data_IF_928981083508
#
_entry.id   IF_928981083508
#
_cell.length_a   1.000
_cell.length_b   1.000
_cell.length_c   1.000
_cell.angle_alpha   90.00
_cell.angle_beta   90.00
_cell.angle_gamma   90.00
#
_symmetry.space_group_name_H-M   'P 1'
#
loop_
_entity.id
_entity.type
_entity.pdbx_description
1 polymer ?
#
# COMPACT_ATOMS: atom_id res chain seq x y z
N UNK A 1 14.18 -0.18 32.07
CA UNK A 1 15.32 -0.83 31.36
C UNK A 1 14.46 -0.45 29.85
N UNK A 2 15.48 0.25 29.26
CA UNK A 2 15.38 0.58 28.12
C UNK A 2 16.56 0.25 27.09
N UNK A 3 16.48 -0.87 26.38
CA UNK A 3 17.75 -1.67 26.18
C UNK A 3 17.23 -3.17 24.96
N UNK A 4 16.40 -2.58 24.13
CA UNK A 4 16.12 -3.18 22.91
C UNK A 4 15.76 -2.87 21.88
N UNK A 5 15.37 -2.19 21.67
CA UNK A 5 14.34 -1.13 20.53
C UNK A 5 14.90 -0.48 19.46
N UNK A 6 16.34 -0.92 18.99
CA UNK A 6 17.30 0.22 18.66
C UNK A 6 17.00 -0.02 17.16
N UNK A 7 16.52 -0.51 16.59
CA UNK A 7 15.76 -1.20 15.08
C UNK A 7 14.19 -0.16 14.94
N UNK A 8 13.98 -0.19 15.80
CA UNK A 8 12.26 0.32 15.58
C UNK A 8 11.91 2.06 15.65
N UNK A 9 12.83 2.98 16.05
CA UNK A 9 13.38 4.55 16.18
C UNK A 9 13.54 5.07 14.35
N UNK A 10 12.91 6.19 14.70
CA UNK A 10 13.73 7.01 12.99
C UNK A 10 15.43 7.56 13.72
N UNK A 11 16.02 7.08 14.39
CA UNK A 11 17.28 7.78 14.43
C UNK A 11 18.09 7.35 13.45
N UNK A 12 18.60 7.86 12.62
CA UNK A 12 19.56 7.36 11.64
C UNK A 12 21.16 8.15 11.78
N UNK A 13 21.68 8.91 12.99
CA UNK A 13 22.85 9.57 12.64
C UNK A 13 24.10 8.30 12.87
N UNK A 14 25.03 8.94 12.80
CA UNK A 14 26.30 8.00 12.48
C UNK A 14 26.59 6.96 13.32
N UNK A 15 25.68 7.11 14.76
CA UNK A 15 25.88 6.17 15.73
C UNK A 15 24.83 4.91 15.81
N UNK A 16 23.65 5.62 15.62
CA UNK A 16 22.37 5.02 14.83
C UNK A 16 23.05 3.55 13.96
N UNK A 17 23.83 4.46 13.23
CA UNK A 17 24.16 3.87 11.80
C UNK A 17 25.47 2.77 12.30
N UNK A 18 26.32 3.17 13.18
CA UNK A 18 27.28 1.56 12.98
C UNK A 18 26.45 0.75 14.23
N UNK A 19 25.82 1.12 15.41
CA UNK A 19 24.77 -0.02 16.00
C UNK A 19 24.22 -1.12 15.06
N UNK A 20 23.37 -0.62 14.03
CA UNK A 20 22.54 -1.37 13.64
C UNK A 20 23.42 -2.43 12.65
N UNK A 21 24.45 -1.98 12.03
CA UNK A 21 25.61 -2.59 11.61
C UNK A 21 26.24 -3.95 12.12
N UNK A 22 27.12 -3.06 13.61
CA UNK A 22 27.35 -3.97 14.31
C UNK A 22 26.22 -5.61 15.02
N UNK A 23 25.01 -5.16 15.07
CA UNK A 23 23.68 -5.64 15.39
C UNK A 23 23.55 -6.76 14.36
N UNK A 24 23.24 -6.29 13.44
CA UNK A 24 23.09 -7.23 12.13
C UNK A 24 23.95 -7.93 11.50
N UNK A 25 25.95 -7.85 12.03
CA UNK A 25 26.76 -8.38 11.96
C UNK A 25 26.63 -9.94 12.55
N UNK A 26 26.42 -9.75 13.78
CA UNK A 26 26.02 -10.18 15.19
C UNK A 26 24.64 -11.37 14.80
N UNK A 27 23.90 -10.92 14.11
CA UNK A 27 22.64 -11.54 13.95
C UNK A 27 23.00 -12.84 12.88
N UNK A 28 22.59 -14.21 13.79
CA UNK A 28 22.90 -15.15 12.57
C UNK A 28 21.20 -15.35 12.26
N UNK A 29 20.24 -14.75 13.12
CA UNK A 29 19.04 -15.77 12.12
C UNK A 29 18.02 -13.84 12.34
N UNK A 30 17.08 -13.63 11.87
CA UNK A 30 16.28 -12.88 11.33
C UNK A 30 16.77 -11.40 11.16
N UNK A 31 18.18 -11.36 10.78
CA UNK A 31 18.30 -9.87 10.21
C UNK A 31 17.55 -9.41 9.00
N UNK A 32 16.95 -9.89 8.24
CA UNK A 32 15.64 -9.52 7.66
C UNK A 32 15.09 -9.04 8.31
N UNK A 33 14.65 -9.27 9.46
CA UNK A 33 13.27 -8.33 10.36
C UNK A 33 13.56 -7.39 10.61
N UNK A 34 15.06 -6.84 11.03
CA UNK A 34 15.86 -6.16 11.50
C UNK A 34 15.98 -4.73 10.27
N UNK A 35 16.47 -5.33 9.24
CA UNK A 35 16.26 -4.65 8.22
C UNK A 35 15.13 -4.00 7.74
N UNK A 36 13.94 -5.21 7.62
CA UNK A 36 12.64 -4.55 7.16
C UNK A 36 12.07 -3.71 8.29
N UNK A 37 11.94 -3.48 9.49
CA UNK A 37 11.69 -2.61 10.23
C UNK A 37 12.17 -1.50 10.33
N UNK A 38 13.78 -1.22 10.39
CA UNK A 38 14.44 -0.53 10.46
C UNK A 38 14.23 0.71 9.32
N UNK A 39 14.31 0.04 7.81
CA UNK A 39 13.85 0.67 6.57
C UNK A 39 12.48 1.28 6.70
N UNK A 40 11.37 0.52 7.24
CA UNK A 40 10.51 1.41 7.44
C UNK A 40 10.51 2.48 8.95
N UNK A 41 11.04 2.24 9.74
CA UNK A 41 11.27 3.34 10.72
C UNK A 41 12.09 4.67 10.26
N UNK A 42 12.67 4.42 9.35
CA UNK A 42 13.39 5.74 8.91
C UNK A 42 12.74 6.03 7.38
N UNK A 43 12.00 5.39 6.73
CA UNK A 43 11.50 6.07 5.44
C UNK A 43 11.57 7.24 5.51
N UNK A 44 10.57 7.84 6.05
CA UNK A 44 10.10 9.51 5.80
C UNK A 44 10.96 10.38 5.90
N UNK A 45 12.03 10.29 6.56
CA UNK A 45 13.28 11.27 7.13
C UNK A 45 14.61 10.45 6.41
N UNK A 46 14.68 9.48 5.53
CA UNK A 46 15.85 9.03 5.26
C UNK A 46 15.28 7.80 4.19
N UNK A 47 14.94 8.26 3.43
CA UNK A 47 14.00 7.64 2.04
C UNK A 47 15.30 6.69 1.51
N UNK A 48 16.59 7.15 0.72
CA UNK A 48 17.87 6.33 0.29
C UNK A 48 18.03 5.27 1.17
N UNK A 49 18.60 5.94 2.20
CA UNK A 49 19.09 4.47 3.06
C UNK A 49 17.91 3.72 3.51
N UNK A 50 16.73 3.94 4.09
CA UNK A 50 15.76 3.09 3.97
C UNK A 50 15.87 2.07 2.60
N UNK A 51 15.64 2.78 0.99
CA UNK A 51 15.40 1.84 0.37
C UNK A 51 16.86 1.03 0.14
N UNK A 52 18.36 1.40 1.04
CA UNK A 52 19.40 0.55 0.42
C UNK A 52 18.87 -0.56 1.37
N UNK A 53 18.56 -0.38 2.70
CA UNK A 53 18.08 -1.27 3.63
C UNK A 53 17.08 -2.42 3.07
N UNK A 54 15.85 -2.11 2.47
CA UNK A 54 15.24 -2.71 1.44
C UNK A 54 15.80 -3.55 0.52
N UNK A 55 16.84 -3.00 0.05
CA UNK A 55 17.47 -4.06 -1.29
C UNK A 55 18.60 -4.68 -0.76
N UNK A 56 18.57 -4.80 0.91
CA UNK A 56 20.01 -5.46 2.01
C UNK A 56 18.43 -6.90 2.06
N UNK A 57 17.28 -6.29 2.42
CA UNK A 57 16.54 -7.06 2.62
C UNK A 57 15.99 -8.14 1.29
N UNK A 58 15.56 -7.67 0.47
CA UNK A 58 15.29 -8.44 -0.85
C UNK A 58 16.74 -9.09 -1.17
N UNK A 59 18.10 -8.86 -1.21
CA UNK A 59 19.24 -9.56 -1.28
C UNK A 59 19.70 -10.69 -0.25
N UNK A 60 18.94 -11.10 0.23
CA UNK A 60 18.66 -11.65 1.54
C UNK A 60 17.55 -13.18 1.42
N UNK A 61 16.68 -12.80 0.25
CA UNK A 61 16.22 -14.01 -0.46
C UNK A 61 15.36 -14.99 0.37
N UNK A 62 14.48 -14.10 1.02
CA UNK A 62 13.60 -14.59 2.46
C UNK A 62 12.21 -14.58 1.47
N UNK A 63 11.49 -15.67 1.94
CA UNK A 63 10.37 -16.04 1.72
C UNK A 63 9.51 -15.00 2.18
N UNK A 64 8.70 -14.75 0.88
CA UNK A 64 7.58 -13.57 1.02
C UNK A 64 8.55 -11.99 0.66
N UNK A 65 9.78 -12.04 0.26
CA UNK A 65 10.21 -10.79 -0.27
C UNK A 65 9.70 -9.69 -0.87
N UNK A 66 8.68 -10.48 -1.84
CA UNK A 66 7.95 -9.30 -2.67
C UNK A 66 6.87 -8.96 -1.75
N UNK A 67 6.94 -8.70 -0.72
CA UNK A 67 6.11 -8.20 0.48
C UNK A 67 6.48 -6.71 0.68
N UNK A 68 7.70 -6.23 0.89
CA UNK A 68 8.02 -5.12 1.29
C UNK A 68 8.00 -4.15 -0.35
N UNK A 69 7.53 -4.66 -1.32
CA UNK A 69 7.87 -3.40 -3.05
C UNK A 69 6.88 -2.64 -2.76
N UNK A 70 5.50 -2.84 -1.80
CA UNK A 70 4.55 -2.18 -1.31
C UNK A 70 5.17 -0.71 -0.51
N UNK A 71 6.30 -1.13 0.21
CA UNK A 71 6.92 -0.20 1.32
C UNK A 71 8.07 0.89 0.55
N UNK A 72 8.37 -0.17 -0.67
CA UNK A 72 9.50 0.66 -1.65
C UNK A 72 8.60 1.74 -2.36
N UNK A 73 7.70 1.48 -2.52
CA UNK A 73 6.63 1.55 -3.91
C UNK A 73 6.07 3.60 -3.21
N UNK A 74 5.98 3.84 -1.47
CA UNK A 74 5.73 4.26 -0.82
C UNK A 74 6.82 5.52 -0.34
N UNK A 75 8.03 4.62 -0.64
CA UNK A 75 9.08 5.58 -0.82
C UNK A 75 9.55 6.64 -1.85
N UNK A 76 9.52 5.58 -2.72
CA UNK A 76 9.38 6.60 -4.37
C UNK A 76 7.92 7.20 -4.02
N UNK A 77 6.87 7.07 -3.75
CA UNK A 77 5.88 7.93 -3.72
C UNK A 77 6.66 9.27 -3.79
N UNK A 78 6.55 9.42 -2.03
CA UNK A 78 7.17 10.77 -1.46
C UNK A 78 8.24 11.40 -2.00
N UNK A 79 9.23 10.73 -2.36
CA UNK A 79 10.18 10.94 -3.67
C UNK A 79 9.78 11.75 -5.18
N UNK A 80 8.22 11.39 -5.43
CA UNK A 80 7.86 12.02 -6.75
C UNK A 80 8.64 11.15 -8.16
N UNK A 81 8.90 9.88 -7.27
CA UNK A 81 9.53 9.17 -8.44
C UNK A 81 8.43 7.82 -9.11
N UNK A 82 7.44 8.38 -10.00
CA UNK A 82 6.31 7.65 -9.75
C UNK A 82 6.74 6.50 -10.92
N UNK A 83 7.73 6.44 -11.94
CA UNK A 83 8.13 5.34 -12.57
C UNK A 83 8.39 3.88 -11.91
N UNK A 84 9.35 4.34 -10.76
CA UNK A 84 9.62 3.48 -9.63
C UNK A 84 8.38 2.93 -8.70
N UNK A 85 7.39 3.84 -8.30
CA UNK A 85 5.80 3.40 -7.94
C UNK A 85 5.50 2.12 -8.61
N UNK A 86 5.15 2.54 -9.77
CA UNK A 86 4.21 1.56 -10.63
C UNK A 86 5.62 0.40 -11.19
N UNK A 87 6.79 0.39 -11.44
CA UNK A 87 7.70 -1.03 -11.01
C UNK A 87 7.32 -1.78 -9.60
N UNK A 88 7.28 -1.40 -8.61
CA UNK A 88 7.24 -1.63 -7.29
C UNK A 88 5.65 -1.93 -7.17
N UNK A 89 4.91 -1.76 -7.42
CA UNK A 89 3.72 -2.05 -7.02
C UNK A 89 3.36 -3.36 -8.24
N UNK A 90 4.07 -3.28 -9.20
CA UNK A 90 3.82 -4.59 -10.58
C UNK A 90 4.56 -5.60 -9.60
N UNK A 91 5.94 -5.16 -9.19
CA UNK A 91 6.63 -6.10 -8.17
C UNK A 91 5.96 -7.26 -6.99
N UNK A 92 5.46 -5.91 -6.15
CA UNK A 92 4.57 -6.70 -5.34
C UNK A 92 3.52 -7.30 -5.20
N UNK A 93 2.42 -6.95 -6.24
CA UNK A 93 1.43 -7.92 -7.14
C UNK A 93 1.60 -9.12 -7.40
N UNK A 94 3.04 -9.55 -7.82
CA UNK A 94 4.00 -10.72 -8.68
C UNK A 94 2.73 -11.09 -9.41
N UNK A 95 2.79 -12.58 -10.10
CA UNK A 95 2.27 -12.98 -10.77
C UNK A 95 1.00 -14.20 -10.36
N UNK A 96 0.91 -13.71 -9.25
CA UNK A 96 -0.07 -14.93 -8.62
C UNK A 96 -1.33 -14.12 -7.58
N UNK A 97 -1.20 -13.08 -7.24
CA UNK A 97 -2.45 -12.15 -6.78
C UNK A 97 -2.95 -12.32 -5.52
N UNK A 98 -2.56 -13.14 -4.89
CA UNK A 98 -3.14 -14.04 -3.32
C UNK A 98 -1.88 -13.69 -2.15
N UNK A 99 -2.66 -12.61 -1.45
CA UNK A 99 -1.92 -12.23 0.20
C UNK A 99 -0.87 -10.91 -0.55
N UNK A 100 -1.00 -10.40 0.03
CA UNK A 100 -0.50 -8.59 -1.04
C UNK A 100 -1.32 -8.17 -1.99
N UNK A 101 -1.45 -9.23 -3.02
CA UNK A 101 -2.16 -8.92 -4.10
C UNK A 101 -3.21 -8.41 -4.47
N UNK A 102 -3.90 -8.40 -3.39
CA UNK A 102 -5.37 -7.31 -2.93
C UNK A 102 -5.01 -6.35 -2.84
N UNK A 103 -4.62 -5.90 -1.59
CA UNK A 103 -3.40 -4.28 -1.29
C UNK A 103 -2.97 -4.79 -2.12
N UNK A 104 -1.69 -3.33 -2.80
CA UNK A 104 -1.16 -3.37 -4.20
C UNK A 104 -2.11 -3.13 -5.27
N UNK A 105 -3.23 -3.75 -5.39
CA UNK A 105 -4.33 -4.05 -6.37
C UNK A 105 -4.94 -2.76 -6.12
N UNK A 106 -5.65 -2.60 -5.14
CA UNK A 106 -6.16 -1.43 -4.25
C UNK A 106 -5.85 0.35 -4.30
N UNK A 107 -4.26 0.03 -3.92
CA UNK A 107 -3.23 0.95 -4.18
C UNK A 107 -2.44 1.46 -5.57
N UNK A 108 -2.83 0.18 -6.28
CA UNK A 108 -2.59 0.71 -7.95
C UNK A 108 -3.89 1.03 -8.32
N UNK A 109 -5.08 1.10 -8.47
CA UNK A 109 -6.40 1.62 -8.44
C UNK A 109 -6.09 3.02 -7.79
N UNK A 110 -5.65 3.16 -6.40
CA UNK A 110 -5.45 4.84 -6.36
C UNK A 110 -4.64 5.57 -6.63
N UNK A 111 -3.63 4.92 -6.81
CA UNK A 111 -2.43 5.92 -7.30
C UNK A 111 -2.57 5.93 -9.00
N UNK A 112 -3.05 5.28 -9.54
CA UNK A 112 -2.90 5.26 -11.20
C UNK A 112 -4.05 6.36 -11.23
N UNK A 113 -5.35 6.68 -10.64
CA UNK A 113 -6.49 7.80 -10.50
C UNK A 113 -6.06 9.27 -10.14
N UNK A 114 -4.96 8.62 -8.74
CA UNK A 114 -4.19 10.09 -8.39
C UNK A 114 -3.80 10.92 -8.99
N UNK A 115 -2.80 10.06 -9.90
CA UNK A 115 -0.99 10.55 -10.57
C UNK A 115 -1.85 10.90 -12.03
N UNK A 116 -3.17 10.21 -12.57
CA UNK A 116 -3.47 10.37 -13.58
C UNK A 116 -3.28 9.52 -14.64
N UNK A 117 -2.48 8.55 -14.09
CA UNK A 117 -2.29 6.92 -15.43
C UNK A 117 -2.97 6.30 -15.89
N UNK A 118 -3.54 7.06 -17.16
CA UNK A 118 -4.35 6.76 -17.63
C UNK A 118 -4.39 5.46 -18.61
N UNK A 119 -2.96 5.52 -18.83
CA UNK A 119 -2.09 4.32 -19.55
C UNK A 119 -2.54 2.80 -18.69
N UNK A 120 -3.08 3.01 -17.08
CA UNK A 120 -2.86 1.82 -16.50
C UNK A 120 -4.28 1.77 -15.83
N UNK A 121 -5.15 2.19 -16.22
CA UNK A 121 -6.81 2.22 -16.10
C UNK A 121 -7.57 0.96 -15.82
N UNK A 122 -7.67 0.36 -17.09
CA UNK A 122 -8.08 -0.57 -17.85
C UNK A 122 -7.24 -2.21 -16.47
N UNK A 123 -6.07 -1.92 -16.78
CA UNK A 123 -5.09 -3.18 -15.95
C UNK A 123 -5.89 -2.45 -14.39
N UNK A 124 -5.68 -2.11 -13.92
CA UNK A 124 -5.63 -1.95 -12.47
C UNK A 124 -7.03 -1.75 -12.17
N UNK A 125 -8.52 -1.59 -12.84
CA UNK A 125 -9.37 -2.45 -12.59
C UNK A 125 -9.62 -3.76 -13.06
N UNK A 126 -8.99 -3.99 -14.04
CA UNK A 126 -9.14 -5.69 -13.86
C UNK A 126 -8.04 -6.70 -13.07
N UNK A 127 -7.50 -5.66 -12.28
CA UNK A 127 -6.98 -6.63 -11.24
C UNK A 127 -8.09 -6.89 -10.11
N UNK A 128 -9.46 -6.64 -9.72
CA UNK A 128 -10.12 -6.73 -8.99
C UNK A 128 -11.31 -8.11 -9.37
N UNK A 129 -11.07 -8.42 -10.84
CA UNK A 129 -12.23 -9.29 -11.12
C UNK A 129 -11.55 -10.32 -10.23
N UNK A 130 -10.16 -11.27 -10.54
CA UNK A 130 -9.94 -12.20 -9.95
C UNK A 130 -9.82 -12.44 -8.69
N UNK A 131 -10.03 -11.34 -7.87
CA UNK A 131 -9.88 -10.91 -6.42
C UNK A 131 -11.45 -11.22 -5.86
N UNK A 132 -12.20 -10.56 -6.79
CA UNK A 132 -14.05 -10.61 -6.84
C UNK A 132 -14.35 -12.52 -6.84
N UNK A 133 -13.50 -13.05 -7.94
CA UNK A 133 -13.78 -14.66 -7.88
C UNK A 133 -13.50 -15.42 -6.73
N UNK A 134 -12.34 -15.03 -6.53
CA UNK A 134 -11.67 -16.13 -5.32
C UNK A 134 -12.64 -15.67 -3.50
N UNK A 135 -12.73 -14.43 -3.47
CA UNK A 135 -13.83 -13.72 -2.47
C UNK A 135 -15.20 -14.71 -2.48
N UNK A 136 -15.68 -14.80 -4.13
CA UNK A 136 -17.00 -15.51 -3.87
C UNK A 136 -17.03 -16.78 -3.54
N UNK A 137 -16.09 -17.39 -3.84
CA UNK A 137 -15.95 -18.59 -3.83
C UNK A 137 -15.45 -19.26 -2.25
N UNK A 138 -14.49 -18.47 -1.72
CA UNK A 138 -14.09 -18.46 -0.16
C UNK A 138 -15.14 -17.97 0.90
N UNK A 139 -16.22 -16.58 0.57
CA UNK A 139 -16.64 -15.89 1.32
C UNK A 139 -18.48 -16.18 1.00
N UNK A 140 -18.69 -16.52 -0.47
CA UNK A 140 -19.89 -16.21 -0.89
C UNK A 140 -20.02 -14.70 -1.03
N UNK A 141 -19.08 -13.69 -1.20
CA UNK A 141 -19.79 -12.64 -2.00
C UNK A 141 -17.95 -12.40 -2.12
N UNK A 142 -18.44 -10.47 -3.14
CA UNK A 142 -16.91 -9.91 -3.44
C UNK A 142 -16.15 -9.42 -2.75
N UNK A 143 -14.93 -9.25 -3.18
CA UNK A 143 -14.04 -8.82 -2.43
C UNK A 143 -14.35 -7.45 -1.99
N UNK A 144 -14.13 -7.22 -0.27
CA UNK A 144 -14.55 -6.13 0.41
C UNK A 144 -12.98 -4.99 0.36
N UNK A 145 -13.70 -4.08 -0.92
CA UNK A 145 -12.87 -3.04 -1.23
C UNK A 145 -12.26 -2.02 -0.16
N UNK A 146 -10.87 -1.52 0.21
CA UNK A 146 -10.52 -0.47 1.08
C UNK A 146 -11.20 1.04 0.41
N UNK A 147 -10.96 2.28 1.38
CA UNK A 147 -11.26 3.41 0.84
C UNK A 147 -10.23 3.29 -0.10
N UNK A 148 -9.31 2.90 -0.28
CA UNK A 148 -8.02 3.40 -1.50
C UNK A 148 -8.57 2.60 -2.85
N UNK A 149 -9.21 1.17 -2.67
CA UNK A 149 -9.48 0.54 -3.76
C UNK A 149 -10.52 0.88 -4.50
N UNK A 150 -11.94 1.43 -3.41
CA UNK A 150 -13.07 2.05 -3.83
C UNK A 150 -12.64 3.68 -4.70
N UNK A 151 -11.87 4.51 -4.20
CA UNK A 151 -11.67 5.72 -4.83
C UNK A 151 -11.31 5.45 -5.73
N UNK A 152 -10.24 4.98 -5.97
CA UNK A 152 -9.17 4.73 -7.11
C UNK A 152 -10.23 4.02 -8.34
N UNK A 153 -10.93 3.05 -8.06
CA UNK A 153 -11.81 2.84 -8.79
C UNK A 153 -13.18 3.17 -9.23
N UNK A 154 -13.76 4.02 -8.48
CA UNK A 154 -14.62 5.52 -8.91
C UNK A 154 -13.91 6.44 -9.93
N UNK A 155 -13.19 7.01 -9.43
CA UNK A 155 -12.80 7.81 -10.36
C UNK A 155 -12.13 7.38 -11.82
N UNK A 156 -11.63 6.26 -11.59
CA UNK A 156 -10.97 5.76 -13.30
C UNK A 156 -12.13 4.65 -13.85
N UNK A 157 -13.30 4.38 -12.76
CA UNK A 157 -14.63 4.19 -14.09
C UNK A 157 -15.14 5.14 -14.67
N UNK A 158 -15.54 6.00 -13.75
CA UNK A 158 -16.04 7.39 -14.43
C UNK A 158 -15.00 7.94 -15.30
N UNK A 159 -13.99 7.91 -15.57
CA UNK A 159 -13.48 8.35 -16.72
C UNK A 159 -13.62 7.65 -17.85
N UNK A 160 -13.49 5.83 -17.80
CA UNK A 160 -13.67 5.09 -18.45
C UNK A 160 -15.29 5.44 -18.99
N UNK A 161 -15.96 5.69 -19.20
CA UNK A 161 -17.19 5.88 -18.92
C UNK A 161 -18.43 4.79 -18.32
N UNK A 162 -17.94 4.37 -17.57
CA UNK A 162 -18.75 2.94 -16.86
C UNK A 162 -19.24 3.40 -15.66
N UNK A 163 -20.40 4.38 -15.72
CA UNK A 163 -20.52 5.41 -14.83
C UNK A 163 -21.64 4.65 -13.95
N UNK A 164 -22.42 3.50 -14.16
CA UNK A 164 -23.27 2.75 -12.82
C UNK A 164 -22.16 2.18 -12.13
N UNK A 165 -21.00 1.56 -12.97
CA UNK A 165 -19.99 0.99 -11.95
C UNK A 165 -19.48 2.17 -11.01
N UNK A 166 -18.71 2.74 -11.64
CA UNK A 166 -18.51 4.45 -10.86
C UNK A 166 -19.46 4.51 -9.81
N UNK A 167 -20.01 4.71 -9.70
CA UNK A 167 -21.08 5.54 -8.86
C UNK A 167 -20.90 4.07 -7.82
N UNK A 168 -21.23 2.89 -8.06
CA UNK A 168 -21.31 1.68 -6.64
C UNK A 168 -20.05 1.51 -5.88
N UNK A 169 -18.87 2.14 -6.44
CA UNK A 169 -17.64 2.42 -6.33
C UNK A 169 -17.64 3.63 -5.53
N UNK A 170 -17.99 4.56 -5.69
CA UNK A 170 -18.11 5.76 -5.16
C UNK A 170 -18.79 5.71 -3.57
N UNK A 171 -19.73 5.41 -3.49
CA UNK A 171 -20.77 4.96 -2.64
C UNK A 171 -20.19 4.10 -1.76
N UNK A 172 -19.24 2.76 -1.96
CA UNK A 172 -18.52 2.63 -1.00
C UNK A 172 -17.33 3.12 -0.17
N UNK A 173 -17.03 3.88 -1.29
CA UNK A 173 -15.30 5.08 -0.86
C UNK A 173 -16.40 5.93 0.11
N UNK A 174 -17.73 6.64 0.49
CA UNK A 174 -18.40 7.58 0.93
C UNK A 174 -18.47 6.33 1.65
N UNK A 175 -18.89 5.38 2.08
CA UNK A 175 -19.23 4.62 3.47
C UNK A 175 -18.21 4.99 4.14
N UNK A 176 -16.82 4.10 3.69
CA UNK A 176 -15.74 4.07 4.19
C UNK A 176 -15.29 5.45 5.05
N UNK A 177 -15.50 6.88 4.89
CA UNK A 177 -15.21 7.86 5.23
C UNK A 177 -16.43 8.42 6.51
N UNK A 178 -17.35 7.46 6.67
CA UNK A 178 -18.37 7.67 7.69
C UNK A 178 -17.72 6.05 9.05
N UNK A 179 -16.92 5.79 8.42
CA UNK A 179 -16.66 4.51 9.59
C UNK A 179 -15.81 5.71 10.60
N UNK A 180 -15.70 4.81 11.58
CA UNK A 180 -15.15 5.47 13.46
C UNK A 180 -14.42 3.95 13.52
N UNK A 181 -14.69 3.08 13.13
CA UNK A 181 -13.93 1.98 13.35
C UNK A 181 -13.45 1.02 12.35
N UNK A 182 -11.96 1.04 12.08
CA UNK A 182 -11.88 0.28 10.86
C UNK A 182 -12.03 -1.44 11.24
N UNK A 183 -11.61 -2.23 10.34
CA UNK A 183 -12.29 -3.75 10.31
C UNK A 183 -11.74 -4.16 11.31
N UNK A 184 -10.25 -4.21 11.78
CA UNK A 184 -9.74 -5.44 12.50
C UNK A 184 -9.60 -4.92 14.13
N UNK A 185 -10.42 -6.34 14.82
CA UNK A 185 -10.73 -6.01 16.11
C UNK A 185 -9.17 -5.44 16.81
N UNK A 186 -9.75 -5.09 17.88
CA UNK A 186 -8.43 -4.70 18.73
C UNK A 186 -7.47 -3.38 18.00
N UNK A 187 -7.88 -3.19 17.05
CA UNK A 187 -7.01 -2.01 16.26
C UNK A 187 -7.87 -1.04 15.35
N UNK A 188 -8.78 -0.48 15.71
CA UNK A 188 -10.16 0.39 15.00
C UNK A 188 -9.91 1.58 14.59
N UNK A 189 -8.51 1.78 14.14
CA UNK A 189 -7.70 2.88 13.63
C UNK A 189 -7.73 2.24 12.17
N UNK A 190 -6.97 1.00 12.29
CA UNK A 190 -6.12 0.28 11.32
C UNK A 190 -7.24 0.27 10.17
N UNK A 191 -6.90 0.48 8.57
CA UNK A 191 -7.90 0.43 8.04
C UNK A 191 -9.01 1.82 7.54
N UNK A 192 -9.32 2.89 8.41
CA UNK A 192 -9.79 3.63 8.26
C UNK A 192 -8.86 4.67 7.33
N UNK A 193 -10.07 5.35 6.22
CA UNK A 193 -9.46 6.22 5.77
C UNK A 193 -8.45 7.97 6.29
N UNK A 194 -7.42 8.32 6.08
CA UNK A 194 -7.26 9.49 6.68
C UNK A 194 -8.37 10.55 6.40
N UNK A 195 -8.22 11.67 6.85
CA UNK A 195 -8.54 13.02 6.63
C UNK A 195 -8.53 13.28 4.92
N UNK A 196 -9.57 13.06 4.58
CA UNK A 196 -9.29 13.39 2.94
C UNK A 196 -9.72 14.99 2.84
N UNK A 197 -8.98 15.56 1.91
CA UNK A 197 -9.15 16.90 1.53
C UNK A 197 -10.15 16.94 0.66
N UNK A 198 -10.81 18.16 0.84
CA UNK A 198 -12.26 18.26 0.29
C UNK A 198 -12.72 18.25 -0.94
N UNK A 199 -12.01 18.62 -1.84
CA UNK A 199 -12.02 18.35 -3.85
C UNK A 199 -12.17 16.93 -3.74
N UNK A 200 -11.44 16.35 -3.06
CA UNK A 200 -11.67 14.21 -2.96
C UNK A 200 -12.86 13.75 -2.61
N UNK A 201 -13.41 14.21 -1.37
CA UNK A 201 -14.96 14.13 -1.24
C UNK A 201 -16.08 14.90 -2.42
N UNK A 202 -15.96 15.85 -2.90
CA UNK A 202 -16.45 16.29 -3.43
C UNK A 202 -16.65 15.77 -5.02
N UNK A 203 -15.32 15.09 -5.47
CA UNK A 203 -15.43 14.13 -6.09
C UNK A 203 -16.24 12.78 -6.38
N UNK A 204 -16.12 12.39 -5.14
CA UNK A 204 -17.24 10.93 -5.09
C UNK A 204 -18.10 11.29 -5.01
N UNK A 205 -18.58 12.59 -4.18
CA UNK A 205 -20.12 12.91 -4.35
C UNK A 205 -20.59 13.20 -5.71
N UNK A 206 -19.48 14.02 -6.71
CA UNK A 206 -20.23 13.93 -8.09
C UNK A 206 -20.56 12.64 -8.63
N UNK A 207 -19.57 12.02 -8.33
CA UNK A 207 -19.52 10.61 -9.38
C UNK A 207 -21.05 9.58 -8.61
N UNK A 208 -21.27 9.38 -7.20
CA UNK A 208 -22.25 9.41 -6.56
C UNK A 208 -23.58 9.83 -6.94
N UNK A 209 -23.57 10.70 -7.24
CA UNK A 209 -24.90 11.70 -7.82
C UNK A 209 -25.33 11.51 -9.37
N UNK A 210 -24.36 11.11 -10.28
CA UNK A 210 -24.75 10.92 -11.72
C UNK A 210 -25.80 9.44 -11.53
#
# INVERSE_FOLDING_TARGET
MATDDWYRGADWDDQAQQLIRQKLARAREHKWFYLRVKASAISDKHPDEALALYQEYLDADVEGANEIHYSIALVHFTQGREDKVFEHLDLAMGTGGMGLGAMGAMENAFLSALLGREDRYERAIALFEPLDKAARQQLGRDFVRSFAGAYGSALILDHLGRHDEAREAALIALEWTQKTAGPLPGHPQIGLPPQLPDDWLARLHRIAQQ
#
